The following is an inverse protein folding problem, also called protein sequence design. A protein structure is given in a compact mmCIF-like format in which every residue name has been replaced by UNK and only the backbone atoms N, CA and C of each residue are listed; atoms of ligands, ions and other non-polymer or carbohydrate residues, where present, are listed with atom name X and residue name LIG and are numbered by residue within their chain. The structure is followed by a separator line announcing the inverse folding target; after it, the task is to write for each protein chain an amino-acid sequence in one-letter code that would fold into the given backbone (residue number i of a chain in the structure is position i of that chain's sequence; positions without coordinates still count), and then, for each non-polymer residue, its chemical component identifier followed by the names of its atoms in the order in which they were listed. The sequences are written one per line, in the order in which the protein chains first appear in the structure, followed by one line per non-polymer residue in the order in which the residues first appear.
data_IF_342146305590
#
_entry.id   IF_342146305590
#
_cell.length_a   1.000
_cell.length_b   1.000
_cell.length_c   1.000
_cell.angle_alpha   90.00
_cell.angle_beta   90.00
_cell.angle_gamma   90.00
#
_symmetry.space_group_name_H-M   'P 1'
#
loop_
_entity.id
_entity.type
_entity.pdbx_description
1 polymer ?
#
# COMPACT_ATOMS: atom_id res chain seq x y z
N UNK A 1 13.41 -11.75 17.13
CA UNK A 1 12.32 -11.67 17.37
C UNK A 1 11.43 -11.98 16.11
N UNK A 2 10.98 -13.44 16.13
CA UNK A 2 10.06 -13.34 14.90
C UNK A 2 8.71 -12.52 14.77
N UNK A 3 7.89 -12.02 14.27
CA UNK A 3 7.03 -11.57 14.71
C UNK A 3 5.69 -12.98 14.20
N UNK A 4 4.95 -13.03 15.52
CA UNK A 4 4.56 -14.17 15.31
C UNK A 4 3.13 -13.97 14.53
N UNK A 5 3.58 -14.96 13.45
CA UNK A 5 2.99 -14.33 12.19
C UNK A 5 1.20 -15.25 11.93
N UNK A 6 1.19 -16.02 13.04
CA UNK A 6 0.30 -16.69 14.01
C UNK A 6 -0.70 -15.94 14.59
N UNK A 7 -0.49 -14.68 15.49
CA UNK A 7 -1.40 -13.97 16.07
C UNK A 7 -2.32 -13.41 15.40
N UNK A 8 -3.70 -14.06 15.39
CA UNK A 8 -4.74 -13.73 14.65
C UNK A 8 -4.92 -11.79 15.27
N UNK A 9 -5.02 -12.09 16.70
CA UNK A 9 -5.05 -10.29 17.26
C UNK A 9 -4.26 -9.28 16.47
N UNK A 10 -2.79 -9.53 15.72
CA UNK A 10 -2.52 -8.33 15.19
C UNK A 10 -2.85 -8.18 13.69
N UNK A 11 -3.64 -9.25 12.85
CA UNK A 11 -4.61 -9.37 11.80
C UNK A 11 -5.89 -8.88 12.18
N UNK A 12 -6.41 -8.50 12.74
CA UNK A 12 -7.82 -8.29 13.28
C UNK A 12 -8.62 -6.58 12.69
N UNK A 13 -7.61 -6.07 12.48
CA UNK A 13 -7.23 -4.64 11.05
C UNK A 13 -7.95 -5.01 10.15
N UNK A 14 -7.18 -6.01 9.55
CA UNK A 14 -7.45 -6.16 7.97
C UNK A 14 -9.19 -6.64 8.12
N UNK A 15 -9.69 -7.91 8.81
CA UNK A 15 -11.18 -7.86 8.82
C UNK A 15 -12.33 -6.53 8.86
N UNK A 16 -11.85 -5.56 8.87
CA UNK A 16 -13.02 -4.01 8.87
C UNK A 16 -12.25 -3.07 7.42
N UNK A 17 -11.17 -3.81 6.99
CA UNK A 17 -11.27 -3.28 5.77
C UNK A 17 -11.67 -3.51 4.25
N UNK A 18 -12.48 -2.42 3.86
CA UNK A 18 -12.90 -2.94 2.20
C UNK A 18 -11.83 -3.31 1.43
N UNK A 19 -11.92 -3.34 0.08
CA UNK A 19 -11.33 -4.08 -1.02
C UNK A 19 -9.92 -2.79 -1.14
N UNK A 20 -10.19 -1.36 -1.21
CA UNK A 20 -9.38 -0.39 -1.56
C UNK A 20 -8.42 -0.38 -0.20
N UNK A 21 -9.29 -0.57 1.17
CA UNK A 21 -8.02 -0.47 2.12
C UNK A 21 -7.25 -1.46 2.42
N UNK A 22 -7.64 -2.80 1.74
CA UNK A 22 -6.74 -3.63 1.71
C UNK A 22 -5.72 -3.92 0.33
N UNK A 23 -5.90 -3.11 -0.52
CA UNK A 23 -5.19 -2.62 -1.35
C UNK A 23 -4.26 -1.72 -1.04
N UNK A 24 -4.68 -0.65 -0.59
CA UNK A 24 -3.77 0.09 0.05
C UNK A 24 -2.55 -0.35 1.02
N UNK A 25 -3.35 -1.02 2.27
CA UNK A 25 -2.22 -1.65 2.68
C UNK A 25 -0.91 -2.74 2.63
N UNK A 26 -1.40 -3.10 0.96
CA UNK A 26 -0.55 -3.93 0.15
C UNK A 26 0.43 -3.15 -0.14
N UNK A 27 0.08 -2.02 -0.76
CA UNK A 27 0.97 -1.01 -1.69
C UNK A 27 1.76 0.00 -0.54
N UNK A 28 1.68 0.61 0.20
CA UNK A 28 1.99 1.22 1.38
C UNK A 28 3.37 0.48 1.49
N UNK A 29 3.31 -1.09 1.69
CA UNK A 29 4.26 -1.82 2.39
C UNK A 29 5.42 -2.33 1.23
N UNK A 30 4.93 -2.05 -0.18
CA UNK A 30 5.99 -2.63 -1.01
C UNK A 30 6.91 -1.27 -1.07
N UNK A 31 8.25 -1.94 -1.24
CA UNK A 31 9.55 -1.10 -1.06
C UNK A 31 9.97 0.10 -2.53
N UNK A 32 9.30 -1.08 -3.74
CA UNK A 32 9.50 -0.01 -5.09
C UNK A 32 8.23 1.43 -5.18
N UNK A 33 7.17 0.72 -4.92
CA UNK A 33 5.95 2.17 -4.41
C UNK A 33 6.27 2.97 -3.55
N UNK A 34 6.97 2.78 -2.71
CA UNK A 34 7.86 3.93 -1.75
C UNK A 34 8.98 4.62 -2.26
N UNK A 35 9.83 4.18 -2.77
CA UNK A 35 10.63 4.54 -3.42
C UNK A 35 10.55 5.46 -4.98
N UNK A 36 9.46 5.15 -5.75
CA UNK A 36 8.76 5.59 -6.69
C UNK A 36 7.78 6.73 -6.84
N UNK A 37 6.90 6.23 -5.27
CA UNK A 37 5.99 7.59 -4.73
C UNK A 37 6.02 9.44 -5.17
N UNK A 38 7.35 9.70 -4.27
CA UNK A 38 8.00 10.61 -4.76
C UNK A 38 7.27 11.64 -6.20
N UNK A 39 8.71 10.46 -6.94
CA UNK A 39 8.36 10.92 -7.82
C UNK A 39 7.09 10.65 -9.43
N UNK A 40 6.21 10.40 -8.58
CA UNK A 40 4.65 10.35 -8.95
C UNK A 40 3.79 10.94 -8.98
N UNK A 41 4.23 11.83 -7.24
CA UNK A 41 3.78 12.72 -6.91
C UNK A 41 4.39 14.13 -7.83
N UNK A 42 5.35 14.22 -7.59
CA UNK A 42 5.96 15.31 -8.19
C UNK A 42 5.50 15.35 -10.37
N UNK A 43 5.01 14.49 -10.55
CA UNK A 43 4.48 14.46 -12.18
C UNK A 43 5.20 13.79 -13.21
N UNK A 44 6.68 12.77 -12.73
CA UNK A 44 8.16 12.93 -13.20
C UNK A 44 7.55 10.97 -13.60
N UNK A 45 6.74 10.58 -13.08
CA UNK A 45 6.35 9.06 -13.55
C UNK A 45 4.84 8.99 -13.70
N UNK A 46 4.07 8.01 -14.35
CA UNK A 46 2.94 7.88 -14.13
C UNK A 46 2.61 7.06 -12.74
N UNK A 47 1.57 7.22 -11.83
CA UNK A 47 0.74 6.58 -10.97
C UNK A 47 0.41 5.28 -11.90
N UNK A 48 -0.31 5.17 -13.09
CA UNK A 48 -0.81 3.94 -13.62
C UNK A 48 -0.43 2.77 -13.61
N UNK A 49 0.62 2.06 -13.47
CA UNK A 49 1.44 0.94 -13.18
C UNK A 49 1.17 0.69 -11.73
N UNK A 50 0.61 1.54 -10.64
CA UNK A 50 0.57 0.88 -9.84
C UNK A 50 -1.19 0.99 -9.41
N UNK A 51 -1.85 1.21 -10.43
CA UNK A 51 -3.20 1.31 -10.57
C UNK A 51 -4.31 2.35 -9.38
N UNK A 52 -2.78 3.76 -9.66
CA UNK A 52 -3.73 4.79 -8.83
C UNK A 52 -4.10 5.65 -10.26
N UNK A 53 -4.59 6.87 -9.66
CA UNK A 53 -4.99 7.71 -10.42
C UNK A 53 -4.68 9.03 -9.41
N UNK A 54 -4.01 10.07 -9.83
CA UNK A 54 -4.06 11.36 -8.75
C UNK A 54 -5.22 12.54 -9.74
N UNK A 55 -5.26 13.39 -8.72
CA UNK A 55 -5.86 14.78 -9.14
C UNK A 55 -5.40 15.17 -10.10
N UNK A 56 -5.21 16.06 -10.99
CA UNK A 56 -4.67 16.81 -11.61
C UNK A 56 -4.81 18.32 -10.82
#
# INVERSE_FOLDING_TARGET
MTKDWQDEAAYKHFDSLDLSGLAWECLRRNSDYRAYYPQMRDGLKSPAAWGLRFPG
#
